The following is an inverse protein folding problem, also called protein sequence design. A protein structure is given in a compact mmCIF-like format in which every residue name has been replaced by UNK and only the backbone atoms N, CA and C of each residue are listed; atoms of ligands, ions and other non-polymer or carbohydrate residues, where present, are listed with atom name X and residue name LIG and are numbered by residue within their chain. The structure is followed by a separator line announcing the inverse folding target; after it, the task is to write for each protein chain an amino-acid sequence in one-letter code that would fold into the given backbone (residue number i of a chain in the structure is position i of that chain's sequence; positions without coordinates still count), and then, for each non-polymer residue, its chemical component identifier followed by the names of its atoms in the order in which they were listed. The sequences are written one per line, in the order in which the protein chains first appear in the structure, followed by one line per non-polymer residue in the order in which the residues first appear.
data_IF_445842228847
#
_entry.id   IF_445842228847
#
_cell.length_a   1.000
_cell.length_b   1.000
_cell.length_c   1.000
_cell.angle_alpha   90.00
_cell.angle_beta   90.00
_cell.angle_gamma   90.00
#
_symmetry.space_group_name_H-M   'P 1'
#
loop_
_entity.id
_entity.type
_entity.pdbx_description
1 polymer ?
#
# COMPACT_ATOMS: atom_id res chain seq x y z
N UNK A 1 -1.51 15.34 23.82
CA UNK A 1 -1.08 14.41 22.66
C UNK A 1 0.00 16.01 22.04
N UNK A 2 1.08 15.25 21.30
CA UNK A 2 2.13 16.10 20.45
C UNK A 2 1.28 15.76 18.97
N UNK A 3 0.81 16.45 17.94
CA UNK A 3 0.72 16.28 16.54
C UNK A 3 1.57 16.32 16.04
N UNK A 4 1.70 14.74 15.41
CA UNK A 4 2.90 14.14 14.33
C UNK A 4 2.38 14.76 13.12
N UNK A 5 3.18 15.59 12.54
CA UNK A 5 3.00 15.76 11.41
C UNK A 5 3.82 15.36 10.14
N UNK A 6 3.34 15.02 8.90
CA UNK A 6 3.92 14.18 7.83
C UNK A 6 3.57 14.83 6.54
N UNK A 7 4.21 14.95 5.51
CA UNK A 7 4.55 15.47 4.16
C UNK A 7 3.63 15.16 3.48
N UNK A 8 3.27 13.81 3.87
CA UNK A 8 2.40 12.44 2.95
C UNK A 8 2.00 11.44 3.81
N UNK A 9 0.25 11.54 3.22
CA UNK A 9 -0.46 10.51 3.83
C UNK A 9 -0.54 9.29 2.34
N UNK A 10 -0.42 7.88 3.40
CA UNK A 10 -0.77 6.70 2.30
C UNK A 10 -1.75 5.90 2.90
N UNK A 11 -3.00 5.80 2.47
CA UNK A 11 -4.25 5.37 2.99
C UNK A 11 -4.34 3.82 2.22
N UNK A 12 -4.32 3.21 3.03
CA UNK A 12 -4.19 1.79 2.45
C UNK A 12 -3.04 0.71 2.15
N UNK A 13 -2.63 -0.59 2.38
CA UNK A 13 -1.60 -1.34 2.42
C UNK A 13 -1.77 -2.14 1.11
N UNK A 14 -2.38 -2.10 0.05
CA UNK A 14 -2.20 -2.96 -1.37
C UNK A 14 -1.16 -2.73 -1.81
N UNK A 15 -1.23 -3.60 -2.77
CA UNK A 15 -0.09 -3.15 -4.15
C UNK A 15 0.33 -1.80 -4.23
N UNK A 16 -0.64 -1.13 -4.70
CA UNK A 16 -0.36 0.65 -4.90
C UNK A 16 -0.30 1.49 -4.02
N UNK A 17 -0.41 0.85 -2.64
CA UNK A 17 -0.23 2.11 -1.75
C UNK A 17 1.43 1.69 -1.19
N UNK A 18 1.70 0.19 -1.12
CA UNK A 18 3.04 -0.07 -0.97
C UNK A 18 4.09 0.74 -2.03
N UNK A 19 3.52 0.19 -3.23
CA UNK A 19 4.50 0.97 -4.70
C UNK A 19 4.80 2.30 -4.44
N UNK A 20 3.54 3.47 -3.65
CA UNK A 20 3.26 4.46 -4.01
C UNK A 20 4.37 5.10 -2.78
N UNK A 21 4.57 4.02 -1.35
CA UNK A 21 5.44 4.61 -0.44
C UNK A 21 6.60 3.77 -0.75
N UNK A 22 7.03 2.91 -1.56
CA UNK A 22 8.40 2.74 -2.38
C UNK A 22 8.76 4.09 -3.13
N UNK A 23 7.96 4.28 -3.66
CA UNK A 23 8.34 5.60 -5.22
C UNK A 23 9.03 6.61 -4.51
N UNK A 24 7.96 6.95 -3.46
CA UNK A 24 7.88 8.45 -2.59
C UNK A 24 9.12 8.41 -1.55
N UNK A 25 9.50 7.04 -0.98
CA UNK A 25 10.58 7.26 -0.62
C UNK A 25 11.79 7.11 -1.83
N UNK A 26 11.66 6.40 -2.32
CA UNK A 26 13.10 6.52 -3.97
C UNK A 26 13.27 7.90 -4.48
N UNK A 27 12.11 8.61 -4.70
CA UNK A 27 12.41 9.36 -5.70
C UNK A 27 12.27 11.21 -4.62
N UNK A 28 11.80 10.96 -3.61
CA UNK A 28 11.58 12.19 -2.72
C UNK A 28 11.97 11.96 -1.40
N UNK A 29 13.46 11.10 -0.90
CA UNK A 29 14.30 11.08 0.33
C UNK A 29 13.72 12.10 1.72
N UNK A 30 13.78 13.20 1.29
CA UNK A 30 13.71 14.31 1.89
C UNK A 30 12.33 14.37 2.50
N UNK A 31 10.78 13.41 2.32
CA UNK A 31 9.81 13.72 2.13
C UNK A 31 9.26 12.65 3.37
N UNK A 32 8.76 13.09 4.25
CA UNK A 32 7.83 12.07 5.54
C UNK A 32 6.94 11.45 4.81
N UNK A 33 6.31 10.44 5.18
CA UNK A 33 5.32 9.58 4.93
C UNK A 33 4.68 8.87 6.24
N UNK A 34 3.54 8.75 6.00
CA UNK A 34 2.90 7.68 7.25
C UNK A 34 1.22 7.04 5.90
N UNK A 35 1.92 5.85 6.08
CA UNK A 35 1.33 4.39 5.63
C UNK A 35 0.23 4.17 6.59
N UNK A 36 -1.11 4.52 6.58
CA UNK A 36 -2.00 3.39 7.09
C UNK A 36 -2.48 2.62 6.47
N UNK A 37 -3.11 1.24 7.37
CA UNK A 37 -3.69 0.12 6.74
C UNK A 37 -4.79 0.16 8.18
N UNK A 38 -6.33 -0.10 7.96
CA UNK A 38 -7.53 -0.30 8.32
C UNK A 38 -7.31 -1.81 8.86
N UNK A 39 -6.83 -2.91 8.08
CA UNK A 39 -6.81 -3.99 8.74
C UNK A 39 -5.24 -4.61 9.32
N UNK A 40 -5.36 -5.94 10.16
CA UNK A 40 -3.82 -6.31 10.97
C UNK A 40 -2.56 -6.81 9.67
N UNK A 41 -2.97 -6.71 8.81
CA UNK A 41 -2.32 -7.34 7.39
C UNK A 41 -2.54 -6.34 6.06
N UNK A 42 -0.93 -6.24 5.58
CA UNK A 42 -0.89 -5.89 4.28
C UNK A 42 -1.27 -6.63 2.92
N UNK A 43 -1.52 -5.87 2.26
CA UNK A 43 -2.09 -6.98 0.95
C UNK A 43 -3.16 -6.26 -0.36
N UNK A 44 -3.87 -5.37 0.32
CA UNK A 44 -5.58 -4.91 0.12
C UNK A 44 -6.16 -5.75 -0.25
N UNK A 45 -6.72 -6.60 -1.79
CA UNK A 45 -7.43 -6.95 -1.98
C UNK A 45 -7.55 -8.27 -1.67
N UNK A 46 -6.07 -8.82 -1.50
CA UNK A 46 -5.37 -9.65 -1.52
C UNK A 46 -5.06 -10.49 -0.45
N UNK A 47 -5.47 -9.50 0.44
CA UNK A 47 -5.26 -9.65 2.46
C UNK A 47 -6.66 -10.24 2.52
N UNK A 48 -7.77 -9.38 1.96
CA UNK A 48 -9.24 -8.81 1.99
C UNK A 48 -9.79 -10.16 1.37
N UNK A 49 -9.58 -10.70 0.41
CA UNK A 49 -10.18 -11.93 -0.38
C UNK A 49 -9.62 -13.13 -0.02
N UNK A 50 -10.19 -14.02 0.36
CA UNK A 50 -9.31 -15.16 0.86
C UNK A 50 -10.72 -16.43 0.41
N UNK A 51 -11.92 -16.53 -0.76
CA UNK A 51 -12.86 -17.18 -0.90
C UNK A 51 -12.08 -18.40 -1.56
N UNK A 52 -12.48 -19.73 -2.25
CA UNK A 52 -11.84 -20.49 -3.20
C UNK A 52 -11.85 -20.22 -4.16
N UNK A 53 -11.10 -20.34 -5.43
CA UNK A 53 -11.02 -20.19 -6.55
C UNK A 53 -10.65 -18.02 -6.69
N UNK A 54 -10.27 -17.60 -6.09
CA UNK A 54 -10.09 -16.35 -6.27
C UNK A 54 -8.49 -15.97 -7.26
N UNK A 55 -8.20 -15.21 -8.34
CA UNK A 55 -7.62 -14.98 -9.13
C UNK A 55 -7.49 -13.73 -9.67
N UNK A 56 -6.51 -13.36 -10.13
CA UNK A 56 -6.16 -11.98 -11.09
C UNK A 56 -6.72 -12.89 -12.74
N UNK A 57 -7.63 -11.61 -13.27
CA UNK A 57 -8.12 -11.26 -14.38
C UNK A 57 -6.66 -11.61 -15.50
N UNK A 58 -5.90 -10.79 -15.37
CA UNK A 58 -4.43 -10.31 -15.60
C UNK A 58 -3.20 -11.32 -15.14
N UNK A 59 -2.28 -11.44 -16.57
CA UNK A 59 -1.19 -12.65 -16.37
C UNK A 59 -0.69 -12.00 -15.31
N UNK A 60 0.21 -12.60 -14.50
CA UNK A 60 1.38 -12.30 -13.71
C UNK A 60 2.41 -11.44 -14.18
N UNK A 61 2.68 -11.34 -15.21
CA UNK A 61 3.58 -10.22 -15.88
C UNK A 61 3.29 -9.22 -16.47
N UNK A 62 1.93 -8.89 -16.27
CA UNK A 62 0.92 -7.78 -16.21
C UNK A 62 0.24 -7.51 -15.59
N UNK A 63 0.50 -7.89 -13.84
CA UNK A 63 -0.21 -7.77 -12.72
C UNK A 63 0.76 -6.47 -12.57
N UNK A 64 0.33 -5.61 -12.06
CA UNK A 64 1.28 -4.25 -11.80
C UNK A 64 1.96 -4.36 -10.63
#
# INVERSE_FOLDING_TARGET
MSMEHRDVIIVGAGLTGIGAAYHLSDKCPNRSYLLLESRQAMGGTWDLFRYPGIRSDSDMHTLG
#
